data_IF_346046757510
#
_entry.id   IF_346046757510
#
_cell.length_a   1.000
_cell.length_b   1.000
_cell.length_c   1.000
_cell.angle_alpha   90.00
_cell.angle_beta   90.00
_cell.angle_gamma   90.00
#
_symmetry.space_group_name_H-M   'P 1'
#
loop_
_entity.id
_entity.type
_entity.pdbx_description
1 polymer ?
#
# COMPACT_ATOMS: atom_id res chain seq x y z
N UNK A 1 26.48 65.36 39.44
CA UNK A 1 25.36 64.63 39.62
C UNK A 1 25.15 64.30 38.03
N UNK A 2 25.93 63.41 37.60
CA UNK A 2 25.67 61.89 38.14
C UNK A 2 24.25 61.78 36.76
N UNK A 3 24.78 60.76 35.91
CA UNK A 3 26.18 59.81 35.59
C UNK A 3 25.86 58.78 34.35
N UNK A 4 26.53 58.47 33.46
CA UNK A 4 26.78 57.39 33.31
C UNK A 4 26.14 57.11 31.68
N UNK A 5 25.98 57.65 30.39
CA UNK A 5 25.87 56.81 29.64
C UNK A 5 27.25 55.57 29.12
N UNK A 6 26.90 54.83 28.91
CA UNK A 6 28.32 53.69 28.49
C UNK A 6 27.50 53.29 26.67
N UNK A 7 28.45 53.44 26.20
CA UNK A 7 29.24 52.80 25.13
C UNK A 7 28.83 52.28 23.94
N UNK A 8 28.90 52.05 22.73
CA UNK A 8 28.95 51.40 21.37
C UNK A 8 29.23 49.75 21.16
N UNK A 9 28.91 49.06 20.64
CA UNK A 9 29.29 47.96 19.85
C UNK A 9 28.59 47.90 18.58
N UNK A 10 29.58 47.75 17.28
CA UNK A 10 29.28 47.15 15.98
C UNK A 10 28.99 45.77 15.95
N UNK A 11 29.39 45.56 14.78
CA UNK A 11 28.68 45.06 13.73
C UNK A 11 28.60 43.44 13.24
N UNK A 12 27.88 42.64 12.79
CA UNK A 12 27.90 40.97 12.47
C UNK A 12 26.83 41.21 11.00
N UNK A 13 27.14 40.90 10.14
CA UNK A 13 27.23 40.00 9.01
C UNK A 13 26.45 38.67 8.84
N UNK A 14 25.83 38.73 7.94
CA UNK A 14 25.80 36.97 6.98
C UNK A 14 25.26 36.33 7.59
N UNK A 15 24.54 35.41 7.05
CA UNK A 15 23.89 34.67 6.98
C UNK A 15 22.46 34.14 6.39
N UNK A 16 22.49 33.65 5.00
CA UNK A 16 21.82 33.01 4.15
C UNK A 16 21.65 31.61 5.24
N UNK A 17 20.43 30.86 5.42
CA UNK A 17 20.71 29.73 5.90
C UNK A 17 19.23 29.35 5.10
N UNK A 18 19.36 28.61 3.68
CA UNK A 18 18.60 28.01 2.47
C UNK A 18 18.11 27.11 3.41
N UNK A 19 16.91 26.76 4.18
CA UNK A 19 16.46 25.40 4.66
C UNK A 19 16.87 24.88 3.62
N UNK A 20 17.32 23.59 3.67
CA UNK A 20 17.90 22.68 2.63
C UNK A 20 16.13 22.32 2.33
N UNK A 21 15.71 21.88 1.10
CA UNK A 21 14.77 21.47 0.81
C UNK A 21 15.23 19.80 0.89
N UNK A 22 14.61 19.00 2.14
CA UNK A 22 14.53 17.69 1.56
C UNK A 22 13.58 17.32 0.76
N UNK A 23 14.59 17.18 -0.42
CA UNK A 23 14.00 16.55 -1.81
C UNK A 23 13.99 15.25 -0.81
N UNK A 24 13.18 14.32 -0.52
CA UNK A 24 12.58 12.75 -0.59
C UNK A 24 12.83 12.59 -2.12
N UNK A 25 13.86 12.32 -2.27
CA UNK A 25 13.74 11.50 -3.57
C UNK A 25 12.99 10.24 -3.26
N UNK A 26 12.06 10.26 -4.34
CA UNK A 26 11.42 8.53 -4.32
C UNK A 26 12.60 7.68 -4.77
N UNK A 27 13.06 7.31 -3.66
CA UNK A 27 14.00 5.71 -3.58
C UNK A 27 13.06 5.54 -4.09
N UNK A 28 12.82 4.95 -5.79
CA UNK A 28 12.89 3.87 -6.40
C UNK A 28 12.44 2.68 -6.13
N UNK A 29 11.80 1.77 -5.41
CA UNK A 29 11.71 0.90 -4.36
C UNK A 29 11.75 -0.06 -5.23
N UNK A 30 12.97 -0.96 -5.18
CA UNK A 30 13.00 -1.88 -6.23
C UNK A 30 11.70 -2.71 -5.51
N UNK A 31 11.66 -3.20 -7.15
CA UNK A 31 10.41 -4.60 -6.87
C UNK A 31 10.55 -5.38 -5.72
N UNK A 32 9.71 -5.67 -4.54
CA UNK A 32 10.09 -6.82 -3.94
C UNK A 32 9.75 -7.99 -4.36
N UNK A 33 10.57 -8.60 -3.96
CA UNK A 33 10.64 -10.40 -4.80
C UNK A 33 10.14 -11.26 -3.46
N UNK A 34 8.86 -11.54 -3.23
CA UNK A 34 9.00 -11.98 -1.61
C UNK A 34 8.74 -13.09 -1.81
N UNK A 35 9.00 -14.09 -2.78
CA UNK A 35 9.74 -15.42 -3.26
C UNK A 35 11.00 -15.53 -2.83
N UNK A 36 11.59 -14.57 -2.82
CA UNK A 36 13.23 -14.82 -2.06
C UNK A 36 13.55 -14.66 -1.16
N UNK A 37 12.42 -14.51 -0.21
CA UNK A 37 12.50 -14.02 1.30
C UNK A 37 12.40 -14.73 2.41
N UNK A 38 13.19 -15.05 3.41
CA UNK A 38 13.26 -15.91 4.23
C UNK A 38 12.66 -15.55 5.22
N UNK A 39 11.05 -16.49 5.12
CA UNK A 39 9.76 -16.96 5.74
C UNK A 39 8.78 -18.03 5.35
N UNK A 40 8.35 -18.85 6.51
CA UNK A 40 7.77 -19.46 5.97
C UNK A 40 6.24 -19.25 6.07
N UNK A 41 5.70 -18.14 6.51
CA UNK A 41 4.21 -17.76 6.25
C UNK A 41 4.50 -16.12 5.13
N UNK A 42 3.13 -16.03 4.48
CA UNK A 42 3.18 -15.19 3.61
C UNK A 42 1.62 -14.26 4.20
N UNK A 43 1.54 -12.69 4.38
CA UNK A 43 0.32 -12.38 4.69
C UNK A 43 -0.55 -11.89 3.88
N UNK A 44 -1.73 -12.20 3.77
CA UNK A 44 -2.80 -11.27 2.84
C UNK A 44 -3.63 -9.99 3.91
N UNK A 45 -3.39 -9.05 4.24
CA UNK A 45 -4.07 -7.93 4.55
C UNK A 45 -4.70 -7.03 3.18
N UNK A 46 -6.10 -6.96 3.49
CA UNK A 46 -6.94 -5.70 2.47
C UNK A 46 -7.07 -4.97 3.35
N UNK A 47 -7.14 -3.59 2.79
CA UNK A 47 -7.70 -2.17 3.47
C UNK A 47 -8.07 -1.22 2.43
N UNK A 48 -9.28 -0.81 3.05
CA UNK A 48 -10.36 0.44 2.33
C UNK A 48 -9.24 1.63 2.75
N UNK A 49 -9.37 2.13 1.44
CA UNK A 49 -9.04 3.89 2.12
C UNK A 49 -10.05 4.75 1.19
N UNK A 50 -10.52 5.25 1.82
CA UNK A 50 -11.84 6.04 1.62
C UNK A 50 -11.81 7.67 2.35
N UNK A 51 -12.10 8.41 1.41
CA UNK A 51 -11.99 9.53 2.08
C UNK A 51 -13.03 10.34 3.33
N UNK A 52 -14.30 9.63 3.03
CA UNK A 52 -15.69 9.14 3.97
C UNK A 52 -15.42 8.54 4.81
N UNK A 53 -14.10 7.74 5.07
CA UNK A 53 -13.92 6.49 6.47
C UNK A 53 -15.00 5.38 5.87
N UNK A 54 -16.08 5.54 4.87
CA UNK A 54 -16.94 3.91 4.84
C UNK A 54 -16.22 2.66 5.16
N UNK A 55 -17.22 2.18 6.17
CA UNK A 55 -16.60 0.82 5.87
C UNK A 55 -17.25 0.03 4.48
N UNK A 56 -16.06 -0.90 4.30
CA UNK A 56 -15.87 -2.48 3.77
C UNK A 56 -17.14 -2.47 3.05
N UNK A 57 -17.48 -2.76 1.63
CA UNK A 57 -18.29 -3.25 1.15
C UNK A 57 -18.26 -4.95 0.97
N UNK A 58 -19.34 -5.64 0.61
CA UNK A 58 -19.42 -7.00 0.65
C UNK A 58 -18.62 -7.18 -0.37
N UNK A 59 -18.44 -6.36 -1.89
CA UNK A 59 -18.12 -6.69 -2.88
C UNK A 59 -15.86 -6.42 -2.72
N UNK A 60 -15.86 -5.45 -1.81
CA UNK A 60 -14.38 -5.64 -1.00
C UNK A 60 -14.39 -6.65 -0.53
N UNK A 61 -14.73 -6.97 0.46
CA UNK A 61 -15.09 -8.15 1.42
C UNK A 61 -14.79 -9.36 0.34
N UNK A 62 -15.48 -9.56 -0.58
CA UNK A 62 -15.04 -10.86 -1.44
C UNK A 62 -14.01 -10.60 -2.36
N UNK A 63 -13.82 -9.35 -2.76
CA UNK A 63 -11.89 -9.04 -3.55
C UNK A 63 -10.71 -9.79 -2.55
N UNK A 64 -11.12 -9.28 -1.15
CA UNK A 64 -10.33 -9.73 -0.19
C UNK A 64 -9.89 -11.36 -0.05
N UNK A 65 -10.99 -11.78 0.18
CA UNK A 65 -11.22 -13.48 0.02
C UNK A 65 -10.83 -14.17 -1.18
N UNK A 66 -10.85 -13.59 -2.26
CA UNK A 66 -10.44 -13.88 -3.44
C UNK A 66 -8.70 -13.93 -3.91
N UNK A 67 -7.90 -12.58 -3.14
CA UNK A 67 -7.05 -12.58 -2.78
C UNK A 67 -6.31 -13.28 -1.98
N UNK A 68 -6.60 -13.61 -0.70
CA UNK A 68 -5.89 -15.08 0.14
C UNK A 68 -6.03 -15.88 -0.65
N UNK A 69 -7.04 -16.57 -1.80
CA UNK A 69 -7.22 -17.31 -2.57
C UNK A 69 -6.15 -17.86 -3.42
N UNK A 70 -6.33 -16.77 -4.30
CA UNK A 70 -4.89 -16.71 -4.98
C UNK A 70 -3.28 -17.13 -4.63
N UNK A 71 -3.75 -16.14 -3.50
CA UNK A 71 -2.43 -16.46 -2.82
C UNK A 71 -1.92 -17.39 -2.53
N UNK A 72 -2.35 -18.50 -1.91
CA UNK A 72 -2.88 -19.88 -1.67
C UNK A 72 -2.48 -20.75 -2.87
N UNK A 73 -3.30 -20.63 -3.73
CA UNK A 73 -2.69 -21.30 -5.25
C UNK A 73 -1.69 -21.17 -5.26
N UNK A 74 -1.07 -19.81 -5.35
CA UNK A 74 -0.05 -19.93 -6.20
C UNK A 74 1.19 -20.34 -5.25
N UNK A 75 0.79 -20.36 -3.88
CA UNK A 75 2.29 -20.59 -2.79
C UNK A 75 1.95 -22.33 -2.75
N UNK A 76 0.84 -22.84 -3.37
CA UNK A 76 0.75 -24.56 -3.01
C UNK A 76 1.53 -25.35 -4.08
N UNK A 77 2.49 -26.31 -2.52
CA UNK A 77 3.58 -27.04 -2.94
C UNK A 77 5.55 -25.67 -2.94
N UNK A 78 4.84 -24.95 -2.43
CA UNK A 78 6.43 -24.06 -2.22
C UNK A 78 6.73 -24.24 -0.63
N UNK A 79 5.97 -25.27 0.20
CA UNK A 79 6.37 -25.49 1.58
C UNK A 79 5.80 -23.78 2.20
N UNK A 80 5.43 -22.85 2.21
CA UNK A 80 4.95 -22.10 2.43
C UNK A 80 3.20 -21.55 2.73
N UNK A 81 2.87 -21.33 4.17
CA UNK A 81 1.69 -21.30 4.43
C UNK A 81 1.37 -19.39 4.35
N UNK A 82 0.25 -19.34 4.14
CA UNK A 82 -0.62 -18.29 4.04
C UNK A 82 -1.58 -17.87 5.17
N UNK A 83 -1.12 -16.71 5.58
CA UNK A 83 -1.95 -16.63 6.79
C UNK A 83 -2.76 -15.29 6.08
N UNK A 84 -4.20 -15.50 6.31
CA UNK A 84 -4.94 -13.98 6.12
C UNK A 84 -5.62 -13.61 7.07
N UNK A 85 -5.17 -12.09 6.72
CA UNK A 85 -5.68 -11.34 8.18
C UNK A 85 -7.13 -10.48 7.30
N UNK A 86 -7.56 -10.78 6.46
CA UNK A 86 -9.11 -10.03 5.74
C UNK A 86 -8.74 -8.31 5.93
N UNK A 87 -9.93 -7.97 6.12
CA UNK A 87 -9.75 -6.55 6.21
C UNK A 87 -9.70 -5.59 7.60
N UNK A 88 -8.23 -4.55 7.45
CA UNK A 88 -7.96 -4.39 8.70
C UNK A 88 -7.71 -3.03 8.39
N UNK A 89 -7.96 -2.46 9.53
CA UNK A 89 -8.01 -0.63 9.66
C UNK A 89 -6.24 -0.10 10.22
N UNK A 90 -6.32 -1.58 10.96
CA UNK A 90 -4.73 -1.06 11.89
C UNK A 90 -3.56 -1.62 10.87
N UNK A 91 -2.45 -1.90 11.85
CA UNK A 91 -1.68 -2.80 11.48
C UNK A 91 -1.44 -4.04 11.35
N UNK A 92 -0.55 -5.20 10.50
CA UNK A 92 -0.94 -6.54 10.44
C UNK A 92 -0.15 -7.04 12.14
N UNK A 93 -0.65 -7.93 12.75
CA UNK A 93 0.02 -8.56 13.59
C UNK A 93 1.19 -9.24 13.46
N UNK A 94 1.80 -9.62 13.94
CA UNK A 94 3.65 -10.14 13.58
C UNK A 94 3.24 -12.03 12.75
N UNK A 95 3.94 -11.70 11.97
CA UNK A 95 4.50 -13.10 11.04
C UNK A 95 5.86 -12.89 10.65
N UNK A 96 6.11 -14.06 10.41
CA UNK A 96 7.73 -14.80 10.06
C UNK A 96 8.04 -14.46 8.47
N UNK A 97 7.64 -13.40 8.24
CA UNK A 97 7.64 -13.17 6.52
C UNK A 97 6.73 -12.38 6.35
N UNK A 98 6.89 -11.93 4.93
CA UNK A 98 6.01 -10.66 4.41
C UNK A 98 4.97 -10.50 4.26
N UNK A 99 3.92 -9.40 3.96
CA UNK A 99 2.71 -9.44 3.89
C UNK A 99 2.26 -8.49 2.48
N UNK A 100 1.34 -9.36 1.99
CA UNK A 100 1.04 -8.53 1.22
C UNK A 100 -0.46 -8.12 1.38
N UNK A 101 -0.11 -6.19 0.75
CA UNK A 101 -1.28 -5.49 1.49
C UNK A 101 -1.90 -5.10 0.19
N UNK A 102 -3.14 -5.56 -0.31
CA UNK A 102 -4.28 -5.23 -0.71
C UNK A 102 -5.08 -3.75 -0.67
N UNK A 103 -4.61 -2.73 -1.18
CA UNK A 103 -5.79 -1.10 -0.86
C UNK A 103 -6.27 -1.32 -1.96
N UNK A 104 -7.67 -1.04 -1.78
CA UNK A 104 -8.61 -0.61 -2.08
C UNK A 104 -9.32 0.60 -2.16
N UNK A 105 -8.79 1.73 -2.74
CA UNK A 105 -9.15 2.89 -3.28
C UNK A 105 -11.05 3.38 -3.40
N UNK A 106 -11.68 3.48 -2.69
CA UNK A 106 -13.17 3.70 -3.31
C UNK A 106 -13.35 5.22 -4.34
N UNK A 107 -13.83 4.21 -5.46
CA UNK A 107 -14.19 5.91 -6.29
C UNK A 107 -15.50 5.60 -6.69
N UNK A 108 -16.12 7.08 -7.06
CA UNK A 108 -17.53 7.24 -7.45
C UNK A 108 -17.57 6.85 -8.82
N UNK A 109 -18.66 5.86 -9.30
CA UNK A 109 -18.75 5.16 -11.00
C UNK A 109 -18.03 6.21 -11.36
N UNK A 110 -17.53 5.90 -12.75
CA UNK A 110 -17.04 6.40 -14.04
C UNK A 110 -18.68 7.54 -14.73
N UNK A 111 -17.79 8.38 -15.13
CA UNK A 111 -19.38 9.46 -16.01
C UNK A 111 -20.09 7.87 -16.42
N UNK A 112 -20.95 8.51 -16.42
CA UNK A 112 -22.21 7.40 -17.48
C UNK A 112 -21.93 5.65 -16.57
N UNK A 113 -21.56 5.62 -15.78
CA UNK A 113 -21.40 4.04 -15.14
C UNK A 113 -22.27 4.25 -13.80
N UNK A 114 -23.37 3.00 -13.19
CA UNK A 114 -23.85 2.86 -12.46
C UNK A 114 -23.45 2.01 -11.16
N UNK A 115 -22.21 1.75 -10.92
CA UNK A 115 -22.00 0.93 -9.94
C UNK A 115 -20.44 1.56 -9.54
N UNK A 116 -20.74 1.34 -7.82
CA UNK A 116 -19.46 1.49 -7.14
C UNK A 116 -18.17 0.99 -7.84
N UNK A 117 -17.02 1.50 -7.82
CA UNK A 117 -16.04 0.77 -8.29
C UNK A 117 -14.65 1.25 -7.38
N UNK A 118 -13.22 0.65 -7.12
CA UNK A 118 -12.08 0.66 -6.65
C UNK A 118 -10.98 0.71 -7.33
N UNK A 119 -10.47 1.28 -6.80
CA UNK A 119 -9.19 1.56 -7.43
C UNK A 119 -8.03 0.05 -6.46
N UNK A 120 -7.41 -0.79 -7.39
CA UNK A 120 -6.80 -1.80 -6.26
C UNK A 120 -5.43 -1.52 -6.87
N UNK A 121 -4.68 -1.54 -5.86
CA UNK A 121 -3.10 -1.53 -5.71
C UNK A 121 -2.65 -2.54 -4.74
N UNK A 122 -1.63 -2.98 -4.88
CA UNK A 122 -0.72 -3.86 -4.04
C UNK A 122 0.78 -3.69 -3.95
N UNK A 123 0.92 -3.90 -2.52
CA UNK A 123 2.41 -3.48 -1.54
C UNK A 123 2.69 -4.53 -1.02
N UNK A 124 3.88 -4.54 -1.17
CA UNK A 124 4.35 -5.82 0.06
C UNK A 124 4.84 -4.86 1.05
N UNK A 125 4.43 -5.66 2.44
CA UNK A 125 5.53 -4.78 4.00
C UNK A 125 5.87 -5.74 4.38
N UNK A 126 7.24 -5.48 4.83
CA UNK A 126 8.62 -6.21 5.57
C UNK A 126 8.85 -5.35 6.79
N UNK A 127 9.10 -5.71 7.68
CA UNK A 127 9.44 -5.16 9.04
C UNK A 127 8.91 -3.37 9.28
N UNK A 128 7.35 -3.86 9.17
CA UNK A 128 6.82 -2.71 9.25
C UNK A 128 7.00 -1.66 8.11
N UNK A 129 7.79 -1.77 6.99
CA UNK A 129 7.66 -0.88 5.66
C UNK A 129 6.97 -1.34 5.13
N UNK A 130 6.07 -0.02 4.52
CA UNK A 130 5.61 -0.55 3.02
C UNK A 130 6.83 0.04 1.85
N UNK A 131 6.42 -1.08 1.09
CA UNK A 131 7.06 -0.93 -0.37
C UNK A 131 6.26 -0.81 -1.56
N UNK A 132 6.20 0.03 -2.22
CA UNK A 132 5.07 0.07 -3.26
C UNK A 132 5.49 -0.28 -4.54
N UNK A 133 4.65 -1.18 -5.03
CA UNK A 133 4.49 -1.91 -6.53
C UNK A 133 4.87 -0.61 -7.58
N UNK A 134 5.96 0.03 -7.77
CA UNK A 134 5.96 0.82 -8.43
C UNK A 134 6.26 0.38 -9.81
N UNK A 135 5.57 -0.73 -10.38
CA UNK A 135 5.53 -1.71 -11.74
C UNK A 135 4.16 -1.59 -11.90
N UNK A 136 3.69 -1.88 -11.24
CA UNK A 136 2.04 -2.00 -12.18
C UNK A 136 1.00 -0.57 -11.63
N UNK A 137 0.16 -0.37 -12.54
CA UNK A 137 -0.78 1.33 -12.61
C UNK A 137 -1.44 0.32 -11.39
N UNK A 138 -2.76 1.21 -10.77
CA UNK A 138 -3.74 0.70 -9.76
C UNK A 138 -4.84 0.28 -11.07
N UNK A 139 -5.53 -1.19 -10.56
CA UNK A 139 -6.39 -1.53 -11.57
C UNK A 139 -7.72 -1.00 -11.15
N UNK A 140 -8.70 -0.48 -12.13
CA UNK A 140 -10.34 -0.31 -11.68
C UNK A 140 -10.74 -1.46 -11.45
N UNK A 141 -11.96 -1.65 -10.88
CA UNK A 141 -12.55 -2.58 -10.51
C UNK A 141 -14.16 -2.15 -10.30
N UNK A 142 -15.01 -2.96 -11.17
CA UNK A 142 -16.36 -2.44 -10.50
C UNK A 142 -16.90 -3.77 -9.61
N UNK A 143 -17.57 -3.34 -8.51
CA UNK A 143 -18.24 -3.74 -7.25
C UNK A 143 -19.45 -4.62 -7.76
N UNK A 144 -20.31 -4.40 -8.85
CA UNK A 144 -21.51 -4.72 -9.52
C UNK A 144 -21.55 -5.02 -10.87
N UNK A 145 -22.65 -5.09 -11.53
CA UNK A 145 -22.76 -5.70 -12.68
C UNK A 145 -22.52 -6.97 -13.39
N UNK A 146 -22.70 -7.75 -13.93
CA UNK A 146 -22.62 -9.12 -14.77
C UNK A 146 -21.33 -9.41 -14.73
N UNK A 147 -20.53 -10.54 -14.37
CA UNK A 147 -19.14 -10.72 -14.33
C UNK A 147 -18.19 -9.92 -13.53
N UNK A 148 -18.68 -9.40 -12.94
CA UNK A 148 -18.06 -8.07 -11.92
C UNK A 148 -16.83 -8.80 -11.12
N UNK A 149 -17.16 -10.40 -10.79
CA UNK A 149 -16.58 -10.96 -10.02
C UNK A 149 -15.14 -11.75 -10.54
N UNK A 150 -15.37 -12.23 -11.74
CA UNK A 150 -14.19 -12.86 -12.46
C UNK A 150 -13.64 -11.66 -12.87
N UNK A 151 -13.56 -10.67 -13.25
CA UNK A 151 -12.89 -9.31 -14.16
C UNK A 151 -12.41 -8.91 -12.52
N UNK A 152 -12.47 -8.58 -11.50
CA UNK A 152 -12.04 -8.25 -10.37
C UNK A 152 -10.78 -9.20 -9.47
N UNK A 153 -11.50 -10.56 -9.86
CA UNK A 153 -10.39 -11.65 -9.42
C UNK A 153 -9.15 -11.76 -10.76
N UNK A 154 -9.41 -12.39 -11.83
CA UNK A 154 -8.82 -11.64 -12.82
C UNK A 154 -7.29 -10.32 -12.87
N UNK A 155 -8.08 -9.37 -12.07
CA UNK A 155 -7.22 -7.80 -11.97
C UNK A 155 -6.12 -8.21 -10.69
N UNK A 156 -6.81 -8.94 -9.62
CA UNK A 156 -6.47 -9.28 -8.31
C UNK A 156 -4.95 -10.26 -8.73
N UNK A 157 -5.41 -11.41 -9.69
CA UNK A 157 -4.77 -12.41 -10.00
C UNK A 157 -3.27 -11.49 -10.86
N UNK A 158 -3.17 -10.65 -11.84
CA UNK A 158 -2.25 -10.24 -12.47
C UNK A 158 -1.27 -9.55 -11.56
N UNK A 159 -2.01 -8.75 -10.55
CA UNK A 159 -1.26 -7.92 -9.19
C UNK A 159 -0.50 -8.69 -8.44
N UNK A 160 -0.70 -9.46 -7.69
CA UNK A 160 -0.87 -10.99 -6.90
C UNK A 160 0.44 -11.61 -7.89
N UNK A 161 0.71 -11.73 -8.53
CA UNK A 161 1.54 -12.43 -9.68
C UNK A 161 2.77 -11.98 -9.71
N UNK A 162 2.24 -10.52 -10.08
CA UNK A 162 3.49 -9.51 -10.38
C UNK A 162 4.62 -9.35 -9.17
N UNK A 163 3.73 -9.40 -7.73
CA UNK A 163 4.31 -9.40 -6.44
C UNK A 163 4.70 -10.29 -6.26
N UNK A 164 4.22 -11.35 -6.54
CA UNK A 164 4.88 -12.82 -6.02
C UNK A 164 5.30 -12.81 -7.25
N UNK A 165 6.05 -12.51 -8.39
CA UNK A 165 6.52 -13.33 -9.67
C UNK A 165 7.98 -13.87 -9.21
N UNK A 166 8.75 -14.86 -8.68
CA UNK A 166 9.99 -15.45 -8.41
C UNK A 166 10.04 -16.15 -9.68
N UNK A 167 10.89 -15.05 -11.15
CA UNK A 167 12.05 -15.63 -11.46
C UNK A 167 13.27 -14.61 -12.03
#
# INVERSE_FOLDING_TARGET
>A
MGGMVRGPMGPVMIGVAVAAGLLATPVLAKPIVLAAETGGQIGVLCRVFDEAEAPATPGMESLCADAGDIVEQRLSGLGKSVVRFGMMLEEPPGIDGPVILIAMETRPAWAGGEHPRVLLRTMAIRDGQLAPSTGLPPIPVELAGDGWKERGRHGLKRMIDFILRDR
#
